data_IF_535986222581
#
_entry.id   IF_535986222581
#
_cell.length_a   1.000
_cell.length_b   1.000
_cell.length_c   1.000
_cell.angle_alpha   90.00
_cell.angle_beta   90.00
_cell.angle_gamma   90.00
#
_symmetry.space_group_name_H-M   'P 1'
#
loop_
_entity.id
_entity.type
_entity.pdbx_description
1 polymer ?
#
# COMPACT_ATOMS: atom_id res chain seq x y z
N UNK A 1 -5.89 6.37 18.07
CA UNK A 1 -4.74 5.45 19.16
C UNK A 1 -5.74 4.55 19.75
N UNK A 2 -5.40 3.26 19.52
CA UNK A 2 -6.21 1.91 19.95
C UNK A 2 -5.84 2.15 21.20
N UNK A 3 -6.77 2.53 22.57
CA UNK A 3 -6.62 2.55 23.82
C UNK A 3 -7.05 1.28 24.78
N UNK A 4 -8.01 0.54 24.30
CA UNK A 4 -9.28 -0.32 24.90
C UNK A 4 -9.43 -1.67 24.02
N UNK A 5 -9.78 -2.42 24.81
CA UNK A 5 -9.88 -3.94 24.41
C UNK A 5 -11.01 -4.03 23.31
N UNK A 6 -11.36 -4.63 22.30
CA UNK A 6 -12.39 -4.07 21.59
C UNK A 6 -12.50 -3.16 20.53
N UNK A 7 -11.96 -2.12 20.65
CA UNK A 7 -12.33 -0.91 20.22
C UNK A 7 -12.19 -1.08 18.43
N UNK A 8 -12.22 -0.04 17.89
CA UNK A 8 -12.39 0.37 16.28
C UNK A 8 -11.41 1.69 16.09
N UNK A 9 -10.46 2.12 15.66
CA UNK A 9 -10.04 3.08 15.05
C UNK A 9 -10.57 3.86 13.68
N UNK A 10 -10.96 4.69 13.33
CA UNK A 10 -11.31 5.01 11.95
C UNK A 10 -10.57 6.39 11.89
N UNK A 11 -10.06 5.98 10.18
CA UNK A 11 -9.59 7.59 10.50
C UNK A 11 -9.90 8.08 8.64
N UNK A 12 -9.27 9.22 8.56
CA UNK A 12 -8.96 9.98 7.10
C UNK A 12 -8.16 10.76 7.06
N UNK A 13 -7.28 10.21 6.09
CA UNK A 13 -5.43 11.44 5.93
C UNK A 13 -5.74 12.08 4.73
N UNK A 14 -6.11 13.24 4.17
CA UNK A 14 -5.41 13.88 3.40
C UNK A 14 -4.11 14.08 3.31
N UNK A 15 -3.71 14.26 2.14
CA UNK A 15 -2.05 15.06 2.02
C UNK A 15 -2.07 15.47 0.48
N UNK A 16 -1.98 16.13 0.62
CA UNK A 16 -1.81 17.43 -0.78
C UNK A 16 0.02 17.65 -0.83
N UNK A 17 0.37 17.71 -2.00
CA UNK A 17 1.92 17.62 -2.33
C UNK A 17 1.80 19.08 -3.82
N UNK A 18 1.95 20.49 -3.35
CA UNK A 18 2.04 21.41 -4.13
C UNK A 18 2.65 21.56 -5.34
N UNK A 19 2.60 21.98 -6.28
CA UNK A 19 3.47 21.70 -7.71
C UNK A 19 5.06 21.93 -7.45
N UNK A 20 5.52 21.30 -8.06
CA UNK A 20 7.46 20.93 -8.00
C UNK A 20 7.58 20.84 -6.27
N UNK A 21 6.80 20.93 -5.10
CA UNK A 21 7.26 19.89 -4.14
C UNK A 21 7.60 18.81 -4.13
N UNK A 22 8.66 18.39 -2.87
CA UNK A 22 9.00 17.03 -2.89
C UNK A 22 8.93 16.80 -0.77
N UNK A 23 7.72 15.80 -0.70
CA UNK A 23 7.65 15.15 0.43
C UNK A 23 7.76 13.88 0.61
N UNK A 24 8.84 13.45 1.80
CA UNK A 24 9.05 12.24 1.97
C UNK A 24 7.83 12.17 3.62
N UNK A 25 6.83 11.12 3.54
CA UNK A 25 5.71 10.52 4.62
C UNK A 25 6.24 9.53 5.18
N UNK A 26 6.55 9.55 6.75
CA UNK A 26 6.66 8.43 7.01
C UNK A 26 5.36 8.29 7.78
N UNK A 27 5.16 6.53 7.38
CA UNK A 27 3.61 6.52 8.95
C UNK A 27 4.62 4.95 9.17
N UNK A 28 4.15 4.88 10.80
CA UNK A 28 4.28 3.72 11.73
C UNK A 28 3.02 3.50 12.80
N UNK A 29 2.84 2.11 12.02
CA UNK A 29 1.49 1.78 13.13
C UNK A 29 1.95 0.54 14.15
N UNK A 30 1.38 0.87 14.93
CA UNK A 30 1.61 -0.48 16.03
C UNK A 30 0.48 -0.50 17.17
N UNK A 31 -0.39 -1.34 17.68
CA UNK A 31 -1.34 -1.56 18.65
C UNK A 31 -0.75 -2.32 19.55
N UNK A 32 -0.56 -1.75 21.03
CA UNK A 32 -0.87 -3.33 22.19
C UNK A 32 -1.64 -4.33 21.86
N UNK A 33 -1.39 -5.68 22.58
CA UNK A 33 -1.67 -6.79 22.51
C UNK A 33 -2.64 -6.76 23.35
N UNK A 34 -4.14 -6.94 22.83
CA UNK A 34 -5.01 -6.84 24.11
C UNK A 34 -5.58 -8.74 23.69
N UNK A 35 -6.45 -9.37 24.38
CA UNK A 35 -6.87 -10.78 24.35
C UNK A 35 -8.38 -10.24 23.48
N UNK A 36 -8.61 -9.34 22.79
CA UNK A 36 -9.91 -8.93 21.96
C UNK A 36 -9.49 -8.78 20.58
N UNK A 37 -10.34 -8.45 19.87
CA UNK A 37 -10.22 -8.37 18.47
C UNK A 37 -10.28 -7.15 18.61
N UNK A 38 -9.54 -6.51 17.70
CA UNK A 38 -9.73 -4.59 17.56
C UNK A 38 -9.43 -4.66 16.01
N UNK A 39 -9.94 -3.12 15.48
CA UNK A 39 -10.32 -3.01 14.29
C UNK A 39 -9.64 -1.55 14.00
N UNK A 40 -8.74 -1.09 12.86
CA UNK A 40 -8.47 -0.26 12.34
C UNK A 40 -8.40 -0.38 10.88
N UNK A 41 -9.25 1.06 10.79
CA UNK A 41 -9.96 1.08 9.43
C UNK A 41 -9.48 2.66 9.31
N UNK A 42 -8.54 2.67 7.71
CA UNK A 42 -7.71 4.11 7.65
C UNK A 42 -8.46 4.31 6.16
N UNK A 43 -8.47 5.33 5.82
CA UNK A 43 -8.42 6.05 4.08
C UNK A 43 -7.71 6.81 3.92
N UNK A 44 -7.02 6.75 3.15
CA UNK A 44 -5.67 8.02 2.82
C UNK A 44 -5.82 8.22 1.54
N UNK A 45 -6.06 9.41 1.17
CA UNK A 45 -6.06 10.55 -0.19
C UNK A 45 -5.04 11.45 -0.49
N UNK A 46 -4.38 10.97 -1.68
CA UNK A 46 -2.97 11.95 -1.80
C UNK A 46 -2.94 12.14 -2.89
N UNK A 47 -2.48 13.62 -3.16
CA UNK A 47 -3.07 14.45 -4.38
C UNK A 47 -1.59 14.82 -4.55
N UNK A 48 -0.96 14.63 -5.79
CA UNK A 48 0.25 14.89 -6.36
C UNK A 48 0.31 16.24 -7.49
N UNK A 49 0.77 17.01 -7.04
CA UNK A 49 0.70 17.95 -8.50
C UNK A 49 1.77 18.07 -9.37
N UNK A 50 1.37 18.50 -10.59
CA UNK A 50 2.38 18.45 -11.67
C UNK A 50 3.89 18.51 -10.89
N UNK A 51 4.59 18.38 -11.55
CA UNK A 51 6.19 17.83 -10.90
C UNK A 51 6.14 17.78 -9.64
N UNK A 52 5.59 16.89 -8.61
CA UNK A 52 5.33 17.11 -7.66
C UNK A 52 6.03 15.40 -7.64
N UNK A 53 7.14 15.43 -6.01
CA UNK A 53 7.48 14.15 -5.70
C UNK A 53 6.68 13.42 -4.33
N UNK A 54 6.00 12.69 -4.11
CA UNK A 54 5.94 12.53 -2.78
C UNK A 54 6.34 10.83 -2.47
N UNK A 55 7.04 10.56 -0.93
CA UNK A 55 6.93 9.19 -1.31
C UNK A 55 6.10 8.95 -0.38
N UNK A 56 5.57 7.98 0.33
CA UNK A 56 4.62 7.42 1.49
C UNK A 56 5.26 6.20 1.98
N UNK A 57 5.78 6.31 2.74
CA UNK A 57 6.59 5.21 3.14
C UNK A 57 5.61 4.61 4.50
N UNK A 58 4.63 3.36 5.02
CA UNK A 58 4.36 2.72 5.97
C UNK A 58 5.37 1.59 6.39
N UNK A 59 5.20 1.51 7.50
CA UNK A 59 5.29 0.29 8.65
C UNK A 59 4.25 0.07 9.31
N UNK A 60 3.75 -0.59 8.79
CA UNK A 60 2.29 -1.30 10.02
C UNK A 60 2.77 -3.22 10.85
N UNK A 61 3.39 -2.79 12.05
CA UNK A 61 3.43 -4.28 13.02
C UNK A 61 2.13 -3.94 14.10
N UNK A 62 1.03 -4.31 13.65
CA UNK A 62 0.19 -4.26 14.56
C UNK A 62 0.54 -5.80 15.51
N UNK A 63 -0.67 -5.75 16.33
CA UNK A 63 -0.66 -6.97 17.20
C UNK A 63 -1.57 -8.20 16.55
N UNK A 64 -1.51 -9.38 16.87
CA UNK A 64 -1.86 -10.21 15.98
C UNK A 64 -3.61 -10.31 16.38
N UNK A 65 -4.09 -9.72 17.07
CA UNK A 65 -5.74 -9.79 17.48
C UNK A 65 -6.35 -8.58 16.80
N UNK A 66 -5.91 -8.00 15.76
CA UNK A 66 -5.79 -7.14 14.56
C UNK A 66 -6.39 -7.00 13.61
N UNK A 67 -7.13 -6.56 13.11
CA UNK A 67 -8.01 -6.25 11.53
C UNK A 67 -7.68 -5.42 11.06
N UNK A 68 -6.61 -4.69 10.23
CA UNK A 68 -6.14 -3.45 9.39
C UNK A 68 -6.56 -3.80 8.08
N UNK A 69 -7.50 -2.76 7.82
CA UNK A 69 -8.54 -2.62 6.71
C UNK A 69 -7.67 -0.83 6.34
N UNK A 70 -7.50 -1.10 4.84
CA UNK A 70 -6.87 0.23 4.46
C UNK A 70 -7.44 0.46 3.27
N UNK A 71 -7.65 1.61 2.92
CA UNK A 71 -8.10 2.32 1.59
C UNK A 71 -6.84 3.42 1.45
N UNK A 72 -6.26 2.96 0.39
CA UNK A 72 -4.86 4.49 0.05
C UNK A 72 -5.48 4.32 -1.62
N UNK A 73 -5.19 5.62 -1.89
CA UNK A 73 -5.67 6.20 -3.02
C UNK A 73 -4.35 7.18 -3.54
N UNK A 74 -4.09 7.45 -4.48
CA UNK A 74 -3.39 8.67 -4.96
C UNK A 74 -3.46 8.99 -6.29
N UNK A 75 -3.96 10.53 -6.56
CA UNK A 75 -4.01 10.80 -7.89
C UNK A 75 -2.55 11.89 -7.98
N UNK A 76 -2.11 11.55 -9.47
CA UNK A 76 -0.91 11.91 -9.70
C UNK A 76 -1.02 13.05 -11.31
N UNK A 77 -0.71 14.07 -11.10
CA UNK A 77 -1.30 15.09 -12.24
C UNK A 77 0.57 14.88 -12.90
N UNK A 78 0.60 15.67 -13.90
CA UNK A 78 1.42 15.74 -15.08
C UNK A 78 2.95 15.50 -14.96
N UNK A 79 3.94 14.87 -14.96
CA UNK A 79 5.32 14.59 -14.59
C UNK A 79 5.33 14.36 -13.20
N UNK A 80 4.15 14.22 -12.35
CA UNK A 80 4.51 14.06 -10.90
C UNK A 80 4.82 12.40 -10.38
N UNK A 81 5.31 12.30 -9.62
CA UNK A 81 5.97 11.06 -9.06
C UNK A 81 5.52 10.55 -7.52
N UNK A 82 4.64 9.01 -7.51
CA UNK A 82 4.56 8.81 -6.01
C UNK A 82 5.02 7.10 -5.97
N UNK A 83 6.07 7.32 -4.53
CA UNK A 83 6.60 6.40 -4.37
C UNK A 83 6.52 5.85 -2.93
N UNK A 84 5.39 4.36 -3.37
CA UNK A 84 5.21 3.47 -1.94
C UNK A 84 5.61 2.52 -1.55
N UNK A 85 6.28 2.97 -0.02
CA UNK A 85 7.16 2.12 0.42
C UNK A 85 6.24 0.99 1.61
N UNK A 86 5.87 -0.08 1.52
CA UNK A 86 5.17 -0.77 2.61
C UNK A 86 5.44 -1.72 3.01
N UNK A 87 5.48 -1.80 4.26
CA UNK A 87 6.03 -2.83 5.04
C UNK A 87 5.02 -3.30 6.33
N UNK A 88 4.22 -4.81 5.93
CA UNK A 88 3.14 -5.24 6.44
C UNK A 88 3.61 -6.45 7.07
N UNK A 89 3.93 -6.03 8.96
CA UNK A 89 3.62 -7.26 9.56
C UNK A 89 2.96 -7.37 10.58
N UNK A 90 2.50 -8.13 11.50
CA UNK A 90 1.84 -8.68 12.35
C UNK A 90 0.07 -9.10 11.79
N UNK A 91 -0.67 -7.61 12.45
CA UNK A 91 -2.03 -8.14 12.32
C UNK A 91 -2.61 -9.75 12.48
N UNK A 92 -4.22 -9.78 12.50
CA UNK A 92 -4.86 -11.12 12.43
C UNK A 92 -5.43 -11.27 10.88
N UNK A 93 -5.91 -9.81 9.98
CA UNK A 93 -6.23 -9.64 8.79
C UNK A 93 -5.86 -8.42 8.42
N UNK A 94 -4.68 -8.31 7.70
CA UNK A 94 -4.81 -7.30 6.74
C UNK A 94 -5.21 -7.08 4.82
N UNK A 95 -6.42 -6.34 5.10
CA UNK A 95 -6.58 -5.81 3.53
C UNK A 95 -6.17 -4.26 3.43
N UNK A 96 -4.77 -4.51 2.31
CA UNK A 96 -4.73 -3.14 1.94
C UNK A 96 -4.00 -3.07 0.20
N UNK A 97 -4.61 -2.23 -0.65
CA UNK A 97 -4.81 -2.09 -1.53
C UNK A 97 -4.34 -0.86 -2.33
N UNK A 98 -3.12 -0.32 -1.85
CA UNK A 98 -2.60 1.09 -2.73
C UNK A 98 -3.44 1.49 -4.26
N UNK A 99 -3.48 2.13 -4.23
CA UNK A 99 -4.24 2.62 -5.85
C UNK A 99 -3.59 3.99 -6.36
N UNK A 100 -2.90 4.22 -7.44
CA UNK A 100 -2.71 5.01 -7.97
C UNK A 100 -3.28 5.71 -9.65
N UNK A 101 -3.51 6.36 -9.71
CA UNK A 101 -3.99 7.20 -10.68
C UNK A 101 -3.23 8.02 -11.42
N UNK A 102 -2.94 7.55 -12.45
CA UNK A 102 -1.35 8.61 -13.53
C UNK A 102 -2.73 9.37 -14.24
N UNK A 103 -2.92 10.34 -13.93
CA UNK A 103 -4.10 11.00 -14.66
C UNK A 103 -3.52 12.18 -15.65
N UNK A 104 -2.44 12.92 -15.38
CA UNK A 104 -1.42 13.51 -15.83
C UNK A 104 -0.15 13.38 -17.27
N UNK A 105 0.36 13.36 -17.63
CA UNK A 105 1.04 13.11 -19.20
C UNK A 105 2.39 12.95 -18.21
N UNK A 106 3.31 11.74 -18.48
CA UNK A 106 4.41 11.51 -18.02
C UNK A 106 4.77 11.27 -16.12
N UNK A 107 3.48 11.04 -15.86
CA UNK A 107 3.02 10.92 -14.24
C UNK A 107 3.81 8.93 -14.06
N UNK A 108 4.61 9.22 -12.72
CA UNK A 108 5.17 7.81 -12.29
C UNK A 108 4.10 7.49 -11.10
N UNK A 109 4.12 6.26 -11.37
CA UNK A 109 4.19 5.22 -9.65
C UNK A 109 4.81 4.07 -9.55
N UNK A 110 5.50 4.26 -8.28
CA UNK A 110 6.89 3.19 -8.05
C UNK A 110 6.06 2.33 -6.54
N UNK A 111 5.87 1.09 -6.49
CA UNK A 111 5.48 0.27 -5.29
C UNK A 111 6.98 -0.43 -4.97
N UNK A 112 6.92 -0.87 -3.74
CA UNK A 112 7.96 -1.32 -3.18
C UNK A 112 6.92 -1.92 -1.42
N UNK A 113 6.86 -3.21 -1.90
CA UNK A 113 6.07 -4.22 -0.85
C UNK A 113 6.69 -5.09 -0.57
N UNK A 114 7.17 -5.01 1.25
CA UNK A 114 7.16 -6.27 1.63
C UNK A 114 6.49 -6.73 2.47
N UNK A 115 6.01 -8.41 2.98
CA UNK A 115 5.08 -8.71 3.69
C UNK A 115 5.66 -9.47 4.78
N UNK A 116 5.45 -10.48 5.46
CA UNK A 116 5.81 -11.49 6.63
C UNK A 116 4.51 -11.86 7.23
N UNK A 117 3.97 -13.06 6.95
CA UNK A 117 2.50 -13.59 7.34
C UNK A 117 3.20 -15.04 8.26
N UNK A 118 2.44 -15.19 9.79
CA UNK A 118 3.18 -16.44 10.10
C UNK A 118 1.48 -16.64 11.23
N UNK A 119 1.95 -17.77 12.17
CA UNK A 119 0.78 -18.43 12.31
C UNK A 119 -0.40 -17.49 12.65
N UNK A 120 -1.55 -17.93 12.49
CA UNK A 120 -2.68 -17.45 12.59
C UNK A 120 -2.74 -15.23 11.55
N UNK A 121 -2.34 -15.29 10.96
CA UNK A 121 -1.76 -14.31 10.19
C UNK A 121 -2.28 -14.62 8.59
N UNK A 122 -2.97 -13.98 8.17
CA UNK A 122 -3.84 -13.20 6.92
C UNK A 122 -3.87 -12.22 6.59
N UNK A 123 -2.85 -12.15 5.81
CA UNK A 123 -2.38 -10.86 4.66
C UNK A 123 -2.57 -10.82 3.14
N UNK A 124 -3.61 -10.15 2.74
CA UNK A 124 -4.01 -9.80 1.62
C UNK A 124 -3.66 -8.83 1.20
N UNK A 125 -2.49 -8.40 0.19
CA UNK A 125 -1.80 -7.48 -0.10
C UNK A 125 -2.18 -7.05 -1.20
N UNK A 126 -1.72 -6.08 -1.74
CA UNK A 126 -1.67 -5.95 -3.41
C UNK A 126 -1.38 -4.34 -3.76
N UNK A 127 -1.60 -3.80 -5.36
CA UNK A 127 -1.89 -3.03 -5.62
C UNK A 127 -2.45 -2.45 -7.11
N UNK A 128 -2.92 -0.90 -6.98
CA UNK A 128 -3.59 -1.43 -8.57
C UNK A 128 -3.12 0.38 -9.24
N UNK A 129 -2.53 0.31 -10.49
CA UNK A 129 -2.12 1.30 -10.97
C UNK A 129 -3.35 1.57 -12.17
N UNK A 130 -3.37 2.84 -12.26
CA UNK A 130 -4.35 3.05 -13.44
C UNK A 130 -3.44 4.48 -13.87
N UNK A 131 -3.15 3.99 -15.42
CA UNK A 131 -2.45 4.91 -16.95
C UNK A 131 -3.51 5.26 -17.50
N UNK A 132 -3.82 6.55 -17.15
CA UNK A 132 -5.26 8.01 -17.85
C UNK A 132 -4.54 8.37 -18.60
N UNK A 133 -3.57 8.85 -18.70
CA UNK A 133 -2.46 9.93 -19.84
C UNK A 133 -1.53 8.95 -20.51
N UNK A 134 -1.05 9.40 -21.36
CA UNK A 134 0.05 9.45 -22.04
C UNK A 134 1.49 9.62 -21.36
N UNK A 135 2.33 8.39 -21.65
CA UNK A 135 3.81 8.34 -21.30
C UNK A 135 4.06 8.13 -19.96
N UNK A 136 2.51 7.91 -19.04
CA UNK A 136 2.80 7.57 -18.06
C UNK A 136 3.67 6.12 -17.71
N UNK A 137 4.50 6.27 -16.10
CA UNK A 137 4.79 4.63 -15.97
C UNK A 137 4.51 4.49 -14.52
N UNK A 138 4.68 2.82 -14.33
CA UNK A 138 4.72 1.88 -13.30
C UNK A 138 5.71 1.17 -13.17
N UNK A 139 6.13 0.84 -11.85
CA UNK A 139 6.89 -0.65 -11.38
C UNK A 139 6.42 -0.98 -9.93
N UNK A 140 6.12 -2.07 -9.92
CA UNK A 140 5.48 -2.66 -8.92
C UNK A 140 6.93 -3.38 -8.46
N UNK A 141 7.12 -3.67 -6.97
CA UNK A 141 8.11 -4.73 -6.59
C UNK A 141 7.51 -4.94 -5.60
N UNK A 142 6.79 -6.41 -5.06
CA UNK A 142 6.44 -7.13 -4.05
C UNK A 142 7.37 -8.38 -3.69
N UNK A 143 7.81 -8.56 -2.54
CA UNK A 143 7.89 -9.58 -2.07
C UNK A 143 7.23 -10.17 -0.67
N UNK A 144 7.19 -11.17 -0.38
CA UNK A 144 6.42 -12.02 0.37
C UNK A 144 7.08 -13.28 1.26
N UNK A 145 7.16 -13.32 3.07
CA UNK A 145 7.58 -14.03 3.48
C UNK A 145 6.34 -14.84 4.08
N UNK A 146 6.09 -16.47 3.95
CA UNK A 146 5.06 -16.98 4.79
C UNK A 146 5.56 -18.16 5.70
N UNK A 147 5.26 -18.19 7.23
CA UNK A 147 5.93 -19.42 8.19
C UNK A 147 5.00 -20.02 9.02
N UNK A 148 5.04 -21.17 9.59
CA UNK A 148 4.15 -22.03 10.25
C UNK A 148 2.58 -21.48 10.27
N UNK A 149 1.97 -21.38 8.87
CA UNK A 149 1.03 -21.63 8.36
C UNK A 149 0.06 -20.19 8.33
N UNK A 150 0.75 -19.47 8.39
CA UNK A 150 0.86 -17.67 7.80
C UNK A 150 0.39 -18.18 6.33
N UNK A 151 -0.30 -17.07 6.16
CA UNK A 151 -0.67 -16.97 4.99
C UNK A 151 -0.60 -15.29 4.15
N UNK A 152 0.09 -15.55 3.71
CA UNK A 152 -0.05 -14.38 2.16
C UNK A 152 -0.23 -13.99 0.80
N UNK A 153 -1.48 -13.40 0.45
CA UNK A 153 -1.49 -12.84 -1.00
C UNK A 153 -0.97 -11.91 -1.41
N UNK A 154 -1.12 -12.05 -3.16
CA UNK A 154 -0.77 -10.78 -3.18
C UNK A 154 -1.38 -10.18 -4.71
N UNK A 155 -2.29 -9.07 -4.42
CA UNK A 155 -3.17 -8.93 -5.88
C UNK A 155 -2.61 -7.74 -6.14
N UNK A 156 -2.24 -7.91 -7.43
CA UNK A 156 -1.90 -6.62 -8.52
C UNK A 156 -3.00 -6.56 -9.75
N UNK A 157 -3.24 -5.33 -10.23
CA UNK A 157 -4.02 -4.71 -11.28
C UNK A 157 -3.34 -3.80 -12.12
N UNK A 158 -3.16 -3.78 -13.19
CA UNK A 158 -2.96 -2.26 -14.26
C UNK A 158 -3.59 -1.96 -15.20
N UNK A 159 -4.31 -1.06 -15.34
CA UNK A 159 -5.25 -0.60 -16.09
C UNK A 159 -4.66 0.41 -16.97
N UNK A 160 -4.36 -0.02 -18.69
CA UNK A 160 -4.27 1.12 -19.31
C UNK A 160 -4.95 1.54 -20.17
N UNK A 161 -5.54 2.95 -20.09
CA UNK A 161 -6.11 3.61 -21.29
C UNK A 161 -5.84 3.16 -22.68
N UNK A 162 -6.79 3.68 -23.32
CA UNK A 162 -6.81 3.36 -24.97
C UNK A 162 -5.75 5.05 -24.78
N UNK A 163 -5.95 5.81 -24.24
CA UNK A 163 -5.36 7.61 -24.50
C UNK A 163 -4.09 7.50 -23.76
N UNK A 164 -3.90 6.03 -23.00
CA UNK A 164 -2.51 6.36 -22.56
C UNK A 164 -1.48 5.79 -23.76
N UNK A 165 -1.10 6.21 -24.68
CA UNK A 165 -0.33 6.17 -25.70
C UNK A 165 1.47 5.87 -25.13
N UNK A 166 1.92 5.23 -25.33
CA UNK A 166 3.21 4.84 -24.25
C UNK A 166 3.83 5.08 -23.24
N UNK A 167 2.57 4.24 -22.55
CA UNK A 167 2.90 4.24 -21.07
C UNK A 167 3.61 2.38 -20.96
N UNK A 168 4.22 2.44 -19.70
CA UNK A 168 5.10 1.00 -19.55
C UNK A 168 4.62 0.80 -17.96
N UNK A 169 4.72 -0.31 -17.81
CA UNK A 169 4.51 -0.79 -16.78
C UNK A 169 5.24 -2.15 -16.49
N UNK A 170 5.82 -2.31 -15.09
CA UNK A 170 6.65 -3.63 -14.34
C UNK A 170 6.39 -4.51 -13.60
N UNK A 171 6.36 -5.54 -13.12
CA UNK A 171 5.99 -5.86 -12.12
C UNK A 171 6.66 -7.14 -11.41
N UNK A 172 7.11 -7.40 -10.59
CA UNK A 172 8.32 -8.13 -9.77
C UNK A 172 7.33 -8.64 -8.59
N UNK A 173 6.94 -9.77 -8.23
CA UNK A 173 6.52 -10.76 -7.42
C UNK A 173 7.34 -11.77 -6.79
N UNK A 174 7.60 -11.87 -6.24
CA UNK A 174 8.58 -13.15 -5.01
C UNK A 174 7.84 -13.34 -4.09
N UNK A 175 7.75 -14.86 -3.77
CA UNK A 175 7.38 -15.14 -1.94
C UNK A 175 8.17 -16.60 -1.83
N UNK A 176 8.45 -16.04 -1.05
CA UNK A 176 9.63 -17.17 -0.27
C UNK A 176 8.46 -18.25 1.06
N UNK A 177 7.95 -18.69 0.73
CA UNK A 177 7.45 -20.06 1.61
C UNK A 177 9.05 -20.89 2.56
N UNK A 178 9.15 -20.60 3.90
CA UNK A 178 9.72 -20.82 5.12
C UNK A 178 9.78 -22.68 5.53
N UNK A 179 8.18 -22.97 5.07
CA UNK A 179 8.31 -24.27 5.40
C UNK A 179 6.68 -24.82 4.96
N UNK A 180 6.49 -26.29 4.54
CA UNK A 180 5.21 -26.76 3.55
C UNK A 180 3.58 -26.23 4.41
N UNK A 181 3.73 -25.76 5.67
CA UNK A 181 2.57 -25.49 6.30
C UNK A 181 1.90 -23.97 5.72
N UNK A 182 2.51 -23.15 5.27
CA UNK A 182 1.95 -21.61 4.49
C UNK A 182 1.58 -22.19 3.08
#
# INVERSE_FOLDING_TARGET
>A
RLNAPGAGQFEHTLIVVEKGAKLHFIEGCSAPKYNMLNLHAGCVELYVAEGATLRYSTIENWSKNMMNLNTKRALVEKNGTIEWISGTFGSHVTMLYPTSVLKGEGAKSEYTGISFASKGQNLDTGTKVIHAAPNTSSTVSSRSIAKNGGVSVYRSSVDISQEAVGSKSSIICESLMMDNSS
#
